data_IF_844488281411
#
_entry.id   IF_844488281411
#
_cell.length_a   1.000
_cell.length_b   1.000
_cell.length_c   1.000
_cell.angle_alpha   90.00
_cell.angle_beta   90.00
_cell.angle_gamma   90.00
#
_symmetry.space_group_name_H-M   'P 1'
#
loop_
_entity.id
_entity.type
_entity.pdbx_description
1 polymer ?
#
# COMPACT_ATOMS: atom_id res chain seq x y z
N UNK A 1 104.68 108.88 60.43
CA UNK A 1 103.69 109.72 59.82
C UNK A 1 103.07 108.73 58.69
N UNK A 2 103.85 107.55 58.43
CA UNK A 2 103.52 106.85 57.07
C UNK A 2 102.40 105.89 57.67
N UNK A 3 103.15 104.97 58.53
CA UNK A 3 102.26 103.90 59.38
C UNK A 3 100.83 103.46 59.77
N UNK A 4 100.75 105.00 60.03
CA UNK A 4 99.03 105.12 60.02
C UNK A 4 98.15 105.57 59.18
N UNK A 5 98.74 105.65 57.95
CA UNK A 5 98.17 105.75 56.41
C UNK A 5 98.19 104.55 56.08
N UNK A 6 98.96 103.90 56.07
CA UNK A 6 99.16 102.48 55.72
C UNK A 6 98.33 101.66 56.79
N UNK A 7 97.90 101.76 58.26
CA UNK A 7 96.82 100.64 58.39
C UNK A 7 95.54 101.30 58.36
N UNK A 8 95.29 102.38 58.06
CA UNK A 8 93.85 102.96 58.02
C UNK A 8 93.40 102.69 56.33
N UNK A 9 94.32 102.17 55.05
CA UNK A 9 94.03 101.21 54.29
C UNK A 9 93.87 100.25 54.33
N UNK A 10 94.86 99.11 54.78
CA UNK A 10 94.47 98.17 55.20
C UNK A 10 93.18 97.76 56.25
N UNK A 11 93.00 98.54 57.12
CA UNK A 11 91.50 98.57 57.89
C UNK A 11 90.31 98.48 57.15
N UNK A 12 90.42 99.83 55.90
CA UNK A 12 89.16 100.37 54.96
C UNK A 12 89.06 98.77 54.08
N UNK A 13 90.59 98.34 53.36
CA UNK A 13 90.30 96.79 52.74
C UNK A 13 89.62 95.74 53.43
N UNK A 14 90.11 95.72 54.52
CA UNK A 14 89.18 94.02 55.37
C UNK A 14 88.07 94.73 56.16
N UNK A 15 87.41 95.76 55.87
CA UNK A 15 86.08 95.93 55.79
C UNK A 15 85.15 95.80 54.59
N UNK A 16 85.61 96.39 53.42
CA UNK A 16 85.23 95.75 52.50
C UNK A 16 85.55 94.47 52.40
N UNK A 17 86.21 93.69 52.56
CA UNK A 17 86.41 92.26 52.19
C UNK A 17 85.51 91.63 53.30
N UNK A 18 84.62 92.04 54.86
CA UNK A 18 83.90 91.72 55.59
C UNK A 18 82.77 91.57 54.95
N UNK A 19 82.21 92.64 54.40
CA UNK A 19 81.27 93.09 53.91
C UNK A 19 80.49 92.57 52.74
N UNK A 20 81.89 91.93 51.67
CA UNK A 20 81.98 91.12 50.73
C UNK A 20 81.60 89.83 50.98
N UNK A 21 82.61 89.00 52.39
CA UNK A 21 82.02 88.30 52.61
C UNK A 21 80.42 87.99 53.93
N UNK A 22 80.09 89.02 53.44
CA UNK A 22 78.72 89.14 54.40
C UNK A 22 77.71 88.86 53.54
N UNK A 23 77.48 90.10 52.57
CA UNK A 23 76.85 90.13 50.81
C UNK A 23 77.12 88.44 50.47
N UNK A 24 77.85 87.38 50.58
CA UNK A 24 78.26 86.58 49.80
C UNK A 24 77.77 85.64 50.78
N UNK A 25 77.48 85.44 51.82
CA UNK A 25 76.80 84.45 53.32
C UNK A 25 75.64 84.74 52.68
N UNK A 26 74.74 85.97 53.30
CA UNK A 26 73.22 86.16 52.87
C UNK A 26 72.72 85.98 51.34
N UNK A 27 73.87 86.03 50.33
CA UNK A 27 73.05 85.46 49.02
C UNK A 27 73.21 83.72 49.12
N UNK A 28 74.36 83.33 49.70
CA UNK A 28 74.54 81.53 50.11
C UNK A 28 73.16 81.41 50.59
N UNK A 29 73.01 82.09 51.91
CA UNK A 29 71.53 81.81 52.76
C UNK A 29 70.43 81.78 51.75
N UNK A 30 70.13 82.73 50.60
CA UNK A 30 68.76 83.15 50.48
C UNK A 30 69.09 81.82 49.87
N UNK A 31 70.19 81.37 48.36
CA UNK A 31 70.28 80.71 47.39
C UNK A 31 69.78 79.19 48.37
N UNK A 32 70.34 78.97 48.98
CA UNK A 32 70.13 77.76 49.70
C UNK A 32 68.77 77.54 50.62
N UNK A 33 67.88 78.07 50.68
CA UNK A 33 67.12 78.39 51.46
C UNK A 33 65.96 78.25 50.31
N UNK A 34 66.13 78.67 49.03
CA UNK A 34 65.39 78.63 47.96
C UNK A 34 65.60 77.14 47.44
N UNK A 35 66.80 76.24 47.22
CA UNK A 35 66.71 75.45 47.20
C UNK A 35 66.19 74.25 47.90
N UNK A 36 66.74 74.45 49.13
CA UNK A 36 65.40 73.76 49.80
C UNK A 36 64.14 73.92 50.13
N UNK A 37 63.67 74.87 49.67
CA UNK A 37 62.05 75.39 49.48
C UNK A 37 62.23 74.20 48.08
N UNK A 38 62.59 74.05 47.11
CA UNK A 38 62.19 73.62 46.03
C UNK A 38 61.73 72.24 46.43
N UNK A 39 62.99 71.61 46.97
CA UNK A 39 63.25 70.14 47.34
C UNK A 39 62.12 69.71 48.17
N UNK A 40 61.83 70.71 49.60
CA UNK A 40 60.56 70.14 50.00
C UNK A 40 59.07 70.02 49.39
N UNK A 41 59.03 71.11 48.13
CA UNK A 41 58.11 71.09 47.69
C UNK A 41 57.69 69.82 46.30
N UNK A 42 58.90 69.51 45.82
CA UNK A 42 59.23 68.02 44.99
C UNK A 42 59.44 67.08 45.64
N UNK A 43 59.69 66.57 47.28
CA UNK A 43 59.31 65.43 47.89
C UNK A 43 57.92 65.43 48.20
N UNK A 44 56.94 66.81 48.53
CA UNK A 44 55.84 66.65 48.56
C UNK A 44 54.59 65.82 47.80
N UNK A 45 54.96 66.67 46.69
CA UNK A 45 54.21 65.93 44.66
C UNK A 45 54.55 64.77 45.01
N UNK A 46 55.63 64.19 44.89
CA UNK A 46 56.45 62.76 44.92
C UNK A 46 56.00 62.15 46.11
N UNK A 47 55.13 62.35 47.34
CA UNK A 47 54.91 61.50 48.19
C UNK A 47 53.09 61.35 47.89
N UNK A 48 52.69 62.68 47.35
CA UNK A 48 51.28 62.61 46.92
C UNK A 48 51.02 61.39 45.36
N UNK A 49 51.75 61.94 44.58
CA UNK A 49 51.87 60.88 43.38
C UNK A 49 52.17 59.71 44.01
N UNK A 50 52.76 59.04 45.05
CA UNK A 50 53.06 57.62 45.67
C UNK A 50 51.74 57.36 45.97
N UNK A 51 51.14 58.00 46.91
CA UNK A 51 49.65 57.70 47.89
C UNK A 51 48.63 57.27 46.44
N UNK A 52 48.77 58.41 45.58
CA UNK A 52 47.67 57.91 44.53
C UNK A 52 48.23 57.00 43.74
N UNK A 53 49.38 56.35 43.60
CA UNK A 53 49.39 55.36 42.56
C UNK A 53 49.37 53.92 43.73
N UNK A 54 49.48 53.99 44.77
CA UNK A 54 49.28 53.60 45.49
C UNK A 54 47.74 53.02 45.51
N UNK A 55 46.81 54.07 45.75
CA UNK A 55 45.58 53.84 45.55
C UNK A 55 44.21 53.12 44.47
N UNK A 56 45.18 53.67 43.11
CA UNK A 56 45.26 52.99 41.78
C UNK A 56 45.91 51.76 41.95
N UNK A 57 46.51 51.05 42.50
CA UNK A 57 46.78 49.71 42.69
C UNK A 57 46.23 49.09 43.46
N UNK A 58 45.39 49.25 44.64
CA UNK A 58 44.76 48.60 45.42
C UNK A 58 43.64 48.39 44.68
N UNK A 59 42.52 49.24 44.35
CA UNK A 59 41.59 49.26 42.82
C UNK A 59 41.61 48.48 41.95
N UNK A 60 42.91 48.28 40.72
CA UNK A 60 43.22 47.14 40.19
C UNK A 60 43.42 45.76 40.95
N UNK A 61 43.75 45.64 41.74
CA UNK A 61 43.79 44.52 42.57
C UNK A 61 42.69 43.67 42.76
N UNK A 62 41.80 45.11 43.65
CA UNK A 62 40.15 44.72 43.62
C UNK A 62 39.53 44.25 42.67
N UNK A 63 39.80 44.91 41.17
CA UNK A 63 39.29 44.51 40.52
C UNK A 63 39.42 43.20 39.31
N UNK A 64 40.84 42.85 39.56
CA UNK A 64 41.08 41.50 38.95
C UNK A 64 40.86 40.14 39.74
N UNK A 65 40.43 40.72 41.27
CA UNK A 65 40.37 39.32 42.22
C UNK A 65 38.70 39.29 41.88
N UNK A 66 37.60 40.41 41.63
CA UNK A 66 36.25 40.12 40.97
C UNK A 66 36.32 39.58 39.64
N UNK A 67 37.02 39.53 38.50
CA UNK A 67 37.66 39.04 37.67
C UNK A 67 37.87 37.73 37.74
N UNK A 68 38.75 37.33 38.60
CA UNK A 68 39.35 36.09 38.65
C UNK A 68 38.05 34.92 39.13
N UNK A 69 37.18 35.82 40.60
CA UNK A 69 36.26 35.30 40.86
C UNK A 69 35.03 34.77 40.08
N UNK A 70 34.66 35.63 38.92
CA UNK A 70 33.66 35.28 38.33
C UNK A 70 34.30 34.70 36.98
N UNK A 71 35.22 34.36 36.92
CA UNK A 71 36.13 33.59 35.58
C UNK A 71 35.47 32.05 36.36
N UNK A 72 36.29 31.56 37.40
CA UNK A 72 36.20 30.21 37.97
C UNK A 72 35.01 30.51 38.39
N UNK A 73 34.12 30.85 38.27
CA UNK A 73 32.34 30.52 38.39
C UNK A 73 31.93 30.12 36.95
N UNK A 74 32.01 31.02 35.80
CA UNK A 74 31.78 30.60 34.68
C UNK A 74 32.67 29.18 34.36
N UNK A 75 33.79 29.22 34.64
CA UNK A 75 34.19 27.62 34.57
C UNK A 75 33.86 26.47 35.05
N UNK A 76 33.41 26.77 35.98
CA UNK A 76 32.93 25.85 36.78
C UNK A 76 31.71 25.61 36.15
N UNK A 77 30.82 26.24 35.70
CA UNK A 77 29.30 26.26 35.38
C UNK A 77 29.27 25.70 33.56
N UNK A 78 30.34 26.52 33.08
CA UNK A 78 30.64 25.29 31.60
C UNK A 78 30.92 24.18 31.78
N UNK A 79 32.17 23.52 32.50
CA UNK A 79 31.99 22.33 32.74
C UNK A 79 31.34 21.54 33.33
N UNK A 80 29.89 22.20 34.24
CA UNK A 80 28.43 21.32 34.40
C UNK A 80 27.63 21.05 33.20
N UNK A 81 27.40 22.38 32.46
CA UNK A 81 26.82 22.30 31.28
C UNK A 81 27.03 21.33 30.35
N UNK A 82 28.61 21.15 30.37
CA UNK A 82 28.87 20.13 29.33
C UNK A 82 28.70 18.88 29.79
N UNK A 83 28.96 18.85 30.92
CA UNK A 83 29.02 17.13 31.26
C UNK A 83 27.19 16.62 31.34
N UNK A 84 26.38 17.66 31.32
CA UNK A 84 25.05 17.50 31.05
C UNK A 84 25.08 17.18 29.88
N UNK A 85 25.24 17.92 29.32
CA UNK A 85 25.17 18.20 27.66
C UNK A 85 25.79 16.56 26.59
N UNK A 86 26.95 16.16 27.34
CA UNK A 86 27.33 14.63 26.78
C UNK A 86 26.82 14.03 27.23
N UNK A 87 25.78 13.96 28.64
CA UNK A 87 24.96 12.79 29.11
C UNK A 87 23.76 12.81 28.04
N UNK A 88 22.86 13.67 27.34
CA UNK A 88 21.93 13.84 26.86
C UNK A 88 22.29 13.21 25.70
N UNK A 89 23.39 14.00 24.69
CA UNK A 89 23.96 13.50 23.34
C UNK A 89 23.86 11.69 23.66
N UNK A 90 24.49 11.37 24.50
CA UNK A 90 24.09 9.83 24.78
C UNK A 90 23.13 9.35 24.59
N UNK A 91 22.09 9.90 25.83
CA UNK A 91 20.54 9.28 25.69
C UNK A 91 20.05 9.58 24.10
N UNK A 92 20.22 10.26 23.58
CA UNK A 92 19.82 10.40 22.57
C UNK A 92 20.60 9.48 21.45
N UNK A 93 21.76 9.51 21.53
CA UNK A 93 22.56 7.88 20.71
C UNK A 93 21.96 6.84 20.70
N UNK A 94 21.86 6.73 22.09
CA UNK A 94 20.78 4.74 22.75
C UNK A 94 19.95 4.57 22.11
N UNK A 95 18.77 5.97 22.53
CA UNK A 95 17.44 6.01 21.60
C UNK A 95 17.05 5.76 20.10
N UNK A 96 17.89 6.68 19.52
CA UNK A 96 18.16 6.74 18.59
C UNK A 96 18.42 5.30 18.07
N UNK A 97 19.44 4.39 18.37
CA UNK A 97 19.61 3.12 17.65
C UNK A 97 18.44 2.14 18.30
N UNK A 98 17.89 2.55 19.03
CA UNK A 98 16.67 1.73 19.78
C UNK A 98 15.66 1.46 18.64
N UNK A 99 15.46 3.04 17.99
CA UNK A 99 14.71 3.01 17.38
C UNK A 99 14.83 2.65 15.54
N UNK A 100 16.35 2.59 15.11
CA UNK A 100 16.67 2.10 13.64
C UNK A 100 16.36 1.01 13.90
N UNK A 101 16.98 -0.15 15.57
CA UNK A 101 16.89 -1.69 15.97
C UNK A 101 15.42 -1.95 14.91
N UNK A 102 14.58 -1.28 15.91
CA UNK A 102 12.54 -1.14 15.75
C UNK A 102 12.63 -0.86 14.50
N UNK A 103 12.67 -0.37 13.37
CA UNK A 103 12.54 -0.37 12.00
C UNK A 103 12.95 -1.32 11.48
N UNK A 104 14.06 -1.62 11.40
CA UNK A 104 14.93 -2.82 10.94
C UNK A 104 13.95 -4.33 10.91
N UNK A 105 13.56 -4.37 12.65
CA UNK A 105 12.82 -5.47 12.99
C UNK A 105 11.18 -5.49 12.19
N UNK A 106 10.24 -3.99 11.83
CA UNK A 106 9.24 -4.02 11.43
C UNK A 106 9.42 -4.06 9.73
N UNK A 107 10.29 -3.60 8.97
CA UNK A 107 11.11 -4.19 7.64
C UNK A 107 10.91 -5.77 7.44
N UNK A 108 11.54 -6.24 7.79
CA UNK A 108 11.89 -7.86 7.68
C UNK A 108 10.51 -8.16 8.38
N UNK A 109 9.66 -7.73 9.50
CA UNK A 109 8.05 -8.35 8.93
C UNK A 109 7.62 -7.72 8.20
N UNK A 110 7.51 -6.98 7.42
CA UNK A 110 6.50 -6.32 6.79
C UNK A 110 6.78 -7.37 5.17
N UNK A 111 8.38 -7.30 4.74
CA UNK A 111 8.65 -7.86 3.58
C UNK A 111 7.94 -9.71 4.01
N UNK A 112 8.21 -10.18 5.19
CA UNK A 112 7.66 -11.77 5.43
C UNK A 112 5.98 -11.61 5.29
N UNK A 113 5.63 -10.82 5.55
CA UNK A 113 3.68 -11.20 5.64
C UNK A 113 3.45 -10.43 4.12
N UNK A 114 4.15 -10.06 3.69
CA UNK A 114 4.32 -9.46 1.58
C UNK A 114 4.98 -10.30 1.31
N UNK A 115 5.52 -11.47 1.29
CA UNK A 115 6.06 -12.24 0.69
C UNK A 115 4.75 -13.51 0.84
N UNK A 116 4.03 -14.02 1.72
CA UNK A 116 3.07 -14.28 2.15
C UNK A 116 2.10 -14.49 1.51
N UNK A 117 1.86 -13.10 1.45
CA UNK A 117 0.18 -12.85 0.35
C UNK A 117 1.06 -12.65 -0.76
N UNK A 118 1.92 -12.32 -1.62
CA UNK A 118 2.09 -12.82 -2.96
C UNK A 118 1.95 -14.23 -3.25
N UNK A 119 2.46 -15.53 -2.16
CA UNK A 119 2.58 -16.66 -2.66
C UNK A 119 1.03 -17.22 -2.50
N UNK A 120 0.16 -16.80 -1.63
CA UNK A 120 -0.96 -17.01 -1.72
C UNK A 120 -1.92 -16.48 -2.66
N UNK A 121 -1.53 -15.31 -3.04
CA UNK A 121 -2.13 -14.92 -4.23
C UNK A 121 -2.11 -15.31 -5.52
N UNK A 122 -0.56 -15.98 -5.54
CA UNK A 122 -0.41 -16.73 -7.17
C UNK A 122 -0.93 -17.91 -6.84
N UNK A 123 -1.22 -18.66 -5.84
CA UNK A 123 -1.36 -19.88 -5.66
C UNK A 123 -3.47 -20.08 -5.77
N UNK A 124 -3.84 -18.83 -5.08
CA UNK A 124 -5.76 -18.80 -5.79
C UNK A 124 -5.58 -18.06 -7.10
N UNK A 125 -5.03 -17.63 -7.50
CA UNK A 125 -5.04 -17.29 -9.13
C UNK A 125 -4.61 -18.54 -10.30
N UNK A 126 -3.40 -19.00 -9.86
CA UNK A 126 -3.98 -20.96 -10.38
C UNK A 126 -4.56 -21.62 -9.87
N UNK A 127 -5.73 -21.45 -8.89
CA UNK A 127 -6.83 -22.37 -8.46
C UNK A 127 -7.93 -21.55 -9.17
N UNK A 128 -8.07 -20.69 -9.13
CA UNK A 128 -9.08 -20.04 -10.30
C UNK A 128 -8.86 -20.51 -11.69
N UNK A 129 -7.60 -20.66 -12.52
CA UNK A 129 -7.12 -21.06 -13.53
C UNK A 129 -7.95 -22.14 -13.89
N UNK A 130 -7.71 -23.22 -12.84
CA UNK A 130 -8.63 -24.30 -13.08
C UNK A 130 -9.36 -24.63 -12.85
N UNK A 131 -10.29 -24.19 -11.62
CA UNK A 131 -11.91 -24.22 -11.91
C UNK A 131 -12.38 -23.55 -13.31
N UNK A 132 -12.25 -22.37 -13.59
CA UNK A 132 -12.68 -21.93 -14.85
C UNK A 132 -12.35 -22.92 -16.04
N UNK A 133 -11.48 -23.64 -16.12
CA UNK A 133 -11.44 -25.12 -17.38
C UNK A 133 -12.36 -25.76 -17.08
N UNK A 134 -12.34 -26.28 -15.77
CA UNK A 134 -13.33 -27.72 -15.23
C UNK A 134 -14.68 -27.24 -15.45
N UNK A 135 -15.07 -25.84 -15.19
CA UNK A 135 -16.45 -25.35 -15.42
C UNK A 135 -16.60 -25.49 -16.66
N UNK A 136 -15.50 -24.81 -17.59
CA UNK A 136 -16.21 -25.06 -19.12
C UNK A 136 -15.96 -26.25 -19.54
N UNK A 137 -15.10 -27.31 -19.29
CA UNK A 137 -15.36 -28.77 -19.08
C UNK A 137 -16.62 -29.33 -19.30
N UNK A 138 -17.02 -29.43 -17.88
CA UNK A 138 -18.38 -29.78 -17.52
C UNK A 138 -19.19 -28.91 -17.85
N UNK A 139 -19.48 -28.11 -18.26
CA UNK A 139 -20.11 -27.22 -19.49
C UNK A 139 -20.28 -28.11 -20.67
N UNK A 140 -19.58 -28.25 -21.70
CA UNK A 140 -19.62 -29.06 -22.84
C UNK A 140 -20.16 -30.33 -22.69
N UNK A 141 -19.31 -31.51 -21.15
CA UNK A 141 -19.99 -32.43 -21.47
C UNK A 141 -21.53 -32.64 -21.09
N UNK A 142 -21.74 -31.56 -20.02
CA UNK A 142 -23.42 -31.74 -19.99
C UNK A 142 -24.03 -31.35 -21.53
N UNK A 143 -24.11 -30.37 -22.58
CA UNK A 143 -24.26 -29.71 -23.55
C UNK A 143 -24.12 -31.34 -24.55
N UNK A 144 -23.34 -32.01 -24.56
CA UNK A 144 -23.02 -33.39 -25.39
C UNK A 144 -24.28 -34.58 -24.32
N UNK A 145 -24.20 -34.39 -23.52
CA UNK A 145 -25.36 -35.26 -22.86
C UNK A 145 -26.62 -35.33 -23.05
N UNK A 146 -26.88 -34.06 -23.26
CA UNK A 146 -28.23 -33.20 -23.57
C UNK A 146 -28.30 -33.47 -25.18
N UNK A 147 -27.32 -33.46 -26.08
CA UNK A 147 -27.31 -34.06 -27.72
C UNK A 147 -27.58 -35.40 -27.54
N UNK A 148 -26.76 -36.24 -26.72
CA UNK A 148 -27.09 -37.55 -26.93
C UNK A 148 -28.69 -38.00 -26.54
N UNK A 149 -28.91 -37.52 -25.11
CA UNK A 149 -30.39 -38.13 -25.10
C UNK A 149 -31.23 -37.30 -25.76
N UNK A 150 -31.51 -36.39 -26.63
CA UNK A 150 -31.96 -35.84 -27.59
C UNK A 150 -32.14 -36.38 -28.54
N UNK A 151 -31.03 -37.12 -28.86
CA UNK A 151 -30.70 -38.04 -30.30
C UNK A 151 -31.39 -39.45 -29.86
N UNK A 152 -30.97 -39.82 -28.57
CA UNK A 152 -31.36 -41.08 -28.43
C UNK A 152 -33.06 -41.30 -28.56
N UNK A 153 -33.52 -40.28 -27.77
CA UNK A 153 -35.11 -40.03 -27.57
C UNK A 153 -36.01 -40.01 -29.32
N UNK A 154 -35.44 -39.01 -29.96
CA UNK A 154 -35.60 -39.35 -31.77
C UNK A 154 -35.46 -40.63 -31.78
N UNK A 155 -34.32 -41.56 -31.96
CA UNK A 155 -34.27 -42.79 -32.10
C UNK A 155 -35.27 -43.65 -32.11
N UNK A 156 -35.46 -44.01 -30.94
CA UNK A 156 -37.00 -44.30 -30.40
C UNK A 156 -37.78 -44.26 -31.26
N UNK A 157 -38.35 -43.02 -30.84
CA UNK A 157 -39.75 -42.23 -31.17
C UNK A 157 -39.70 -42.66 -33.31
N UNK A 158 -38.54 -43.08 -33.72
CA UNK A 158 -38.68 -42.74 -35.10
C UNK A 158 -38.86 -44.78 -35.09
N UNK A 159 -38.00 -45.40 -34.54
CA UNK A 159 -38.12 -46.83 -34.08
C UNK A 159 -39.66 -47.07 -34.10
N UNK A 160 -40.24 -46.86 -32.83
CA UNK A 160 -41.81 -47.22 -32.82
C UNK A 160 -42.62 -46.76 -33.86
N UNK A 161 -42.43 -45.59 -34.84
CA UNK A 161 -43.46 -45.03 -35.69
C UNK A 161 -43.19 -45.95 -36.73
N UNK A 162 -41.89 -46.22 -37.10
CA UNK A 162 -41.54 -47.51 -38.11
C UNK A 162 -42.47 -48.34 -37.75
N UNK A 163 -42.21 -49.43 -36.22
CA UNK A 163 -42.92 -50.65 -36.14
C UNK A 163 -44.26 -50.27 -36.46
N UNK A 164 -44.78 -49.12 -35.89
CA UNK A 164 -46.90 -49.38 -36.19
C UNK A 164 -47.03 -48.80 -37.54
N UNK A 165 -45.85 -48.50 -37.57
CA UNK A 165 -46.60 -47.79 -39.50
C UNK A 165 -46.16 -49.21 -40.39
N UNK A 166 -45.54 -50.40 -40.05
CA UNK A 166 -45.39 -51.65 -40.62
C UNK A 166 -46.78 -52.79 -39.87
N UNK A 167 -47.05 -52.40 -39.02
CA UNK A 167 -47.83 -53.01 -38.28
C UNK A 167 -49.50 -52.61 -38.95
N UNK A 168 -50.05 -51.29 -39.38
CA UNK A 168 -50.72 -50.97 -40.09
C UNK A 168 -50.77 -51.29 -41.32
N UNK A 169 -49.98 -51.22 -41.92
CA UNK A 169 -49.64 -51.92 -43.23
C UNK A 169 -49.40 -52.92 -43.71
N UNK A 170 -49.05 -54.32 -42.93
CA UNK A 170 -49.44 -55.08 -43.32
C UNK A 170 -50.71 -55.92 -43.09
N UNK A 171 -51.69 -55.29 -42.48
CA UNK A 171 -53.13 -55.12 -42.03
C UNK A 171 -53.55 -54.72 -42.67
N UNK A 172 -53.52 -53.92 -43.41
CA UNK A 172 -54.00 -53.18 -44.53
C UNK A 172 -53.67 -53.88 -45.64
N UNK A 173 -52.58 -54.75 -46.09
CA UNK A 173 -52.71 -55.68 -47.42
C UNK A 173 -53.00 -56.77 -47.05
N UNK A 174 -52.97 -57.54 -46.19
CA UNK A 174 -53.84 -58.39 -45.79
C UNK A 174 -55.30 -58.25 -45.90
N UNK A 175 -56.11 -57.11 -45.71
CA UNK A 175 -57.61 -56.45 -45.82
C UNK A 175 -57.53 -56.44 -47.08
N UNK A 176 -56.56 -55.91 -48.04
CA UNK A 176 -56.26 -56.02 -50.13
C UNK A 176 -56.49 -57.03 -50.11
N UNK A 177 -55.69 -58.26 -50.31
CA UNK A 177 -55.64 -59.67 -51.07
C UNK A 177 -57.45 -60.20 -50.10
N UNK A 178 -57.95 -60.29 -49.08
CA UNK A 178 -59.18 -60.87 -48.64
C UNK A 178 -60.30 -59.88 -49.42
N UNK A 179 -60.19 -58.14 -49.16
CA UNK A 179 -60.98 -57.87 -50.48
C UNK A 179 -60.98 -58.20 -52.02
N UNK A 180 -59.37 -58.52 -52.51
CA UNK A 180 -59.76 -59.04 -54.10
C UNK A 180 -60.20 -60.45 -54.08
N UNK A 181 -60.09 -61.31 -53.35
CA UNK A 181 -60.90 -62.84 -53.35
C UNK A 181 -61.89 -62.63 -52.78
N UNK A 182 -62.87 -61.72 -52.33
CA UNK A 182 -64.25 -61.51 -52.26
C UNK A 182 -65.04 -60.21 -53.33
N UNK A 183 -64.30 -59.57 -53.90
CA UNK A 183 -64.30 -59.50 -55.15
C UNK A 183 -64.70 -59.98 -56.41
N UNK A 184 -63.21 -61.46 -56.80
CA UNK A 184 -63.57 -62.62 -57.22
C UNK A 184 -64.39 -63.34 -57.80
N UNK A 185 -64.82 -62.98 -56.17
CA UNK A 185 -66.47 -64.43 -56.33
C UNK A 185 -67.72 -63.61 -56.77
N UNK A 186 -67.56 -62.44 -56.36
CA UNK A 186 -68.89 -61.48 -57.12
C UNK A 186 -68.68 -61.34 -58.27
N UNK A 187 -67.76 -61.30 -59.31
CA UNK A 187 -67.76 -61.28 -60.95
C UNK A 187 -68.51 -62.70 -61.54
N UNK A 188 -69.17 -63.90 -60.54
CA UNK A 188 -69.97 -65.11 -60.90
C UNK A 188 -71.11 -64.50 -61.24
N UNK A 189 -71.68 -64.96 -62.07
CA UNK A 189 -73.56 -64.79 -62.42
C UNK A 189 -74.81 -64.86 -61.41
N UNK A 190 -74.30 -65.24 -60.06
CA UNK A 190 -75.05 -65.27 -58.76
C UNK A 190 -74.56 -64.26 -57.20
N UNK A 191 -74.42 -63.01 -57.76
CA UNK A 191 -73.99 -61.88 -56.48
C UNK A 191 -75.21 -62.33 -55.36
N UNK A 192 -74.94 -63.08 -54.45
CA UNK A 192 -76.10 -63.19 -53.05
C UNK A 192 -75.92 -61.01 -52.62
N UNK A 193 -77.10 -60.87 -52.08
CA UNK A 193 -76.85 -59.30 -51.27
C UNK A 193 -75.57 -59.45 -50.42
N UNK A 194 -75.40 -60.79 -49.98
CA UNK A 194 -74.32 -60.82 -48.44
C UNK A 194 -73.27 -60.51 -48.89
N UNK A 195 -72.70 -61.27 -50.05
CA UNK A 195 -71.34 -60.73 -50.47
C UNK A 195 -71.13 -59.05 -50.95
N UNK A 196 -72.25 -58.29 -51.47
CA UNK A 196 -72.21 -57.13 -51.05
C UNK A 196 -71.39 -56.42 -50.55
N UNK A 197 -72.83 -56.81 -49.54
CA UNK A 197 -72.74 -56.09 -47.76
C UNK A 197 -70.72 -56.50 -47.37
N UNK A 198 -70.36 -57.89 -47.60
CA UNK A 198 -69.12 -57.90 -47.35
C UNK A 198 -68.25 -57.15 -47.55
N UNK A 199 -68.16 -56.79 -48.99
CA UNK A 199 -67.20 -56.04 -49.70
C UNK A 199 -67.21 -55.07 -48.91
N UNK A 200 -68.18 -54.10 -49.07
CA UNK A 200 -68.93 -52.44 -48.61
C UNK A 200 -67.84 -53.04 -46.66
N UNK A 201 -67.83 -53.70 -46.28
CA UNK A 201 -67.05 -54.02 -44.80
C UNK A 201 -66.05 -53.92 -44.92
N UNK A 202 -65.12 -54.30 -45.88
CA UNK A 202 -63.52 -54.61 -46.02
C UNK A 202 -63.15 -53.15 -46.42
N UNK A 203 -64.35 -53.08 -47.39
CA UNK A 203 -63.71 -51.36 -48.09
C UNK A 203 -63.67 -50.52 -47.23
N UNK A 204 -64.82 -50.19 -46.10
CA UNK A 204 -64.57 -49.56 -45.04
C UNK A 204 -63.49 -49.36 -44.16
N UNK A 205 -63.37 -50.71 -43.83
CA UNK A 205 -62.37 -51.53 -43.00
C UNK A 205 -60.71 -50.84 -42.99
N UNK A 206 -60.70 -51.43 -44.54
CA UNK A 206 -59.40 -50.56 -44.75
C UNK A 206 -59.37 -48.96 -45.14
N UNK A 207 -60.32 -48.82 -45.72
CA UNK A 207 -60.46 -46.89 -45.62
C UNK A 207 -60.03 -46.50 -43.81
N UNK A 208 -60.44 -47.29 -42.94
CA UNK A 208 -60.17 -47.48 -41.64
C UNK A 208 -58.82 -47.10 -41.36
N UNK A 209 -57.90 -48.43 -41.52
CA UNK A 209 -56.73 -48.70 -41.45
C UNK A 209 -56.37 -47.39 -41.99
N UNK A 210 -56.12 -47.23 -43.02
CA UNK A 210 -55.06 -45.91 -43.82
C UNK A 210 -55.62 -44.18 -42.94
N UNK A 211 -56.72 -44.12 -42.53
CA UNK A 211 -56.90 -43.16 -41.70
C UNK A 211 -56.31 -43.02 -40.26
N UNK A 212 -55.58 -44.37 -39.40
CA UNK A 212 -55.22 -44.41 -38.09
C UNK A 212 -53.79 -44.73 -39.32
N UNK A 213 -53.40 -45.18 -39.91
CA UNK A 213 -52.36 -45.12 -40.45
C UNK A 213 -51.60 -43.20 -40.84
N UNK A 214 -52.10 -42.52 -41.16
CA UNK A 214 -51.59 -41.40 -41.25
C UNK A 214 -51.53 -40.51 -39.46
N UNK A 215 -52.61 -40.71 -38.95
CA UNK A 215 -52.84 -40.13 -37.52
C UNK A 215 -51.41 -40.28 -37.10
N UNK A 216 -51.14 -41.83 -36.61
CA UNK A 216 -49.71 -42.36 -36.21
C UNK A 216 -48.80 -41.74 -36.86
N UNK A 217 -48.82 -41.79 -38.26
CA UNK A 217 -47.60 -40.87 -38.77
C UNK A 217 -47.53 -39.50 -38.59
N UNK A 218 -48.16 -38.56 -38.32
CA UNK A 218 -48.53 -37.18 -37.67
C UNK A 218 -48.19 -37.17 -36.32
N UNK A 219 -48.67 -38.34 -35.87
CA UNK A 219 -48.75 -38.01 -33.90
C UNK A 219 -47.00 -38.53 -33.33
N UNK A 220 -46.41 -39.29 -34.13
CA UNK A 220 -45.10 -39.54 -34.03
C UNK A 220 -44.14 -38.59 -34.87
N UNK A 221 -44.86 -37.84 -35.68
CA UNK A 221 -43.52 -36.92 -36.58
C UNK A 221 -43.62 -35.72 -35.56
N UNK A 222 -44.98 -35.27 -34.75
CA UNK A 222 -45.32 -34.08 -33.91
C UNK A 222 -44.37 -34.51 -32.79
N UNK A 223 -44.14 -35.51 -31.87
CA UNK A 223 -43.15 -35.52 -31.16
C UNK A 223 -41.75 -35.84 -31.00
N UNK A 224 -41.76 -36.46 -32.41
CA UNK A 224 -40.08 -35.91 -32.84
C UNK A 224 -39.68 -34.69 -32.56
N UNK A 225 -40.72 -33.30 -33.50
CA UNK A 225 -40.32 -32.06 -33.67
C UNK A 225 -40.50 -31.43 -32.17
N UNK A 226 -41.14 -32.29 -31.15
CA UNK A 226 -41.06 -31.46 -29.96
C UNK A 226 -40.25 -31.91 -29.26
N UNK A 227 -39.81 -33.19 -29.26
CA UNK A 227 -38.45 -33.33 -28.65
C UNK A 227 -36.85 -32.30 -29.13
N UNK A 228 -37.21 -32.56 -30.66
CA UNK A 228 -35.80 -31.64 -31.21
C UNK A 228 -35.92 -30.16 -30.92
N UNK A 229 -37.49 -29.40 -30.55
CA UNK A 229 -37.18 -28.38 -29.53
C UNK A 229 -37.35 -28.22 -28.35
N UNK A 230 -36.50 -29.37 -27.46
CA UNK A 230 -35.92 -29.56 -26.83
C UNK A 230 -37.25 -29.52 -25.63
N UNK A 231 -38.47 -29.91 -26.25
CA UNK A 231 -39.81 -30.71 -24.87
C UNK A 231 -39.03 -31.90 -25.00
N UNK A 232 -38.89 -32.05 -23.11
CA UNK A 232 -38.26 -33.61 -22.72
C UNK A 232 -39.54 -34.87 -22.24
N UNK A 233 -39.02 -36.10 -22.50
CA UNK A 233 -40.19 -37.05 -21.65
C UNK A 233 -41.21 -37.06 -22.58
N UNK A 234 -40.46 -37.01 -24.05
CA UNK A 234 -42.03 -37.40 -25.12
C UNK A 234 -42.17 -38.64 -25.10
N UNK A 235 -41.62 -39.44 -24.60
CA UNK A 235 -41.39 -40.60 -24.85
C UNK A 235 -43.28 -41.59 -24.38
N UNK A 236 -43.98 -41.76 -25.10
CA UNK A 236 -45.00 -41.89 -24.97
C UNK A 236 -45.65 -42.46 -26.46
N UNK A 237 -46.27 -43.82 -26.10
CA UNK A 237 -46.66 -44.93 -27.52
C UNK A 237 -47.97 -44.55 -28.11
N UNK A 238 -47.89 -44.65 -29.17
CA UNK A 238 -49.19 -43.88 -29.91
C UNK A 238 -49.96 -44.84 -29.86
N UNK A 239 -50.87 -44.74 -29.47
CA UNK A 239 -52.43 -46.39 -28.84
C UNK A 239 -52.89 -46.08 -30.38
N UNK A 240 -52.95 -47.56 -31.25
CA UNK A 240 -53.61 -48.15 -32.38
C UNK A 240 -54.72 -48.79 -31.77
N UNK A 241 -56.11 -48.30 -32.39
CA UNK A 241 -57.24 -49.09 -31.75
C UNK A 241 -57.40 -50.25 -32.55
N UNK A 242 -57.14 -51.28 -31.80
CA UNK A 242 -57.69 -52.65 -32.20
C UNK A 242 -58.75 -52.48 -33.29
N UNK A 243 -58.86 -52.54 -34.31
CA UNK A 243 -60.20 -53.01 -34.81
C UNK A 243 -60.28 -54.30 -35.92
N UNK A 244 -61.50 -55.55 -34.92
CA UNK A 244 -61.19 -56.61 -35.59
C UNK A 244 -61.68 -56.27 -37.16
N UNK A 245 -60.98 -57.42 -37.81
CA UNK A 245 -61.32 -57.99 -39.19
C UNK A 245 -62.76 -58.02 -39.55
N UNK A 246 -63.15 -57.55 -40.41
CA UNK A 246 -65.37 -57.96 -40.80
C UNK A 246 -65.11 -59.15 -40.91
#
# INVERSE_FOLDING_TARGET
QGDTQYMEKEHQVLKEQLKEAEEKLDGLQSRSSEEIGALKELLKKSVEETEVSKSELDWLNQDLEIKVKKWQQEKKENQKNLKALRSRVKKHTDTNDRYLKTIDEKEKQYNVSLNTYLETSNKLADEKVKLEELIKKSQGDCQECVKRAVEAEISVLSTWKETEVYKLNARAANAEVNLKVLKSFSSSASAAPNLKSQIDSWEKFISNLKKQLEEVEAEYEEKIQMVKNGVRNCLTRVETAELPPP
#
